data_IF_628116064712
#
_entry.id   IF_628116064712
#
_cell.length_a   1.000
_cell.length_b   1.000
_cell.length_c   1.000
_cell.angle_alpha   90.00
_cell.angle_beta   90.00
_cell.angle_gamma   90.00
#
_symmetry.space_group_name_H-M   'P 1'
#
loop_
_entity.id
_entity.type
_entity.pdbx_description
1 polymer ?
#
# COMPACT_ATOMS: atom_id res chain seq x y z
N UNK A 1 -0.04 22.65 -24.39
CA UNK A 1 -0.89 21.80 -23.84
C UNK A 1 -0.26 21.42 -22.06
N UNK A 2 -0.70 21.92 -21.14
CA UNK A 2 -0.32 22.10 -19.98
C UNK A 2 -0.09 20.28 -18.93
N UNK A 3 1.42 20.29 -19.12
CA UNK A 3 1.63 18.95 -18.97
C UNK A 3 1.71 18.32 -17.59
N UNK A 4 1.84 19.38 -16.77
CA UNK A 4 1.06 19.26 -15.38
C UNK A 4 -0.47 18.87 -15.16
N UNK A 5 -1.66 19.73 -15.87
CA UNK A 5 -2.94 19.36 -16.07
C UNK A 5 -3.09 17.98 -16.08
N UNK A 6 -2.09 17.04 -17.32
CA UNK A 6 -2.43 15.99 -17.64
C UNK A 6 -1.86 14.86 -16.52
N UNK A 7 -0.51 15.11 -16.18
CA UNK A 7 -0.40 14.24 -14.55
C UNK A 7 -1.33 14.29 -13.46
N UNK A 8 -1.78 15.37 -13.27
CA UNK A 8 -2.45 15.63 -12.05
C UNK A 8 -4.19 15.07 -12.54
N UNK A 9 -4.42 15.19 -13.25
CA UNK A 9 -5.56 14.45 -13.77
C UNK A 9 -5.24 12.66 -13.54
N UNK A 10 -4.46 12.03 -14.45
CA UNK A 10 -4.70 11.22 -14.40
C UNK A 10 -4.18 10.51 -12.69
N UNK A 11 -3.41 11.47 -11.60
CA UNK A 11 -3.02 10.65 -10.62
C UNK A 11 -4.22 10.88 -10.02
N UNK A 12 -5.15 11.89 -10.58
CA UNK A 12 -6.51 12.03 -9.39
C UNK A 12 -7.26 11.07 -10.18
N UNK A 13 -7.45 10.58 -11.58
CA UNK A 13 -8.31 8.90 -11.71
C UNK A 13 -7.61 8.04 -10.97
N UNK A 14 -6.27 7.90 -10.72
CA UNK A 14 -5.97 6.65 -10.41
C UNK A 14 -6.39 6.44 -8.63
N UNK A 15 -5.80 7.65 -8.15
CA UNK A 15 -6.60 7.62 -6.63
C UNK A 15 -8.14 6.95 -6.70
N UNK A 16 -8.89 7.83 -7.54
CA UNK A 16 -9.78 7.37 -7.07
C UNK A 16 -10.91 5.87 -7.55
N UNK A 17 -9.94 5.38 -8.62
CA UNK A 17 -10.60 4.24 -9.00
C UNK A 17 -9.82 3.23 -7.89
N UNK A 18 -8.31 3.33 -7.16
CA UNK A 18 -7.77 2.58 -6.21
C UNK A 18 -8.71 2.73 -5.28
N UNK A 19 -9.05 3.89 -4.55
CA UNK A 19 -9.80 3.85 -3.40
C UNK A 19 -11.07 3.08 -3.58
N UNK A 20 -12.11 3.17 -4.76
CA UNK A 20 -13.25 2.11 -5.21
C UNK A 20 -12.76 0.55 -4.97
N UNK A 21 -11.81 0.57 -5.94
CA UNK A 21 -11.17 -0.94 -5.46
C UNK A 21 -10.86 -1.52 -3.90
N UNK A 22 -9.97 -0.92 -3.36
CA UNK A 22 -9.66 -1.52 -1.99
C UNK A 22 -10.88 -0.82 -1.36
N UNK A 23 -11.58 -0.32 -1.37
CA UNK A 23 -12.91 -0.26 -0.82
C UNK A 23 -14.18 -1.22 -0.54
N UNK A 24 -14.00 -1.65 -2.27
CA UNK A 24 -14.41 -3.06 -2.18
C UNK A 24 -13.76 -4.31 -1.56
N UNK A 25 -12.86 -4.35 -1.83
CA UNK A 25 -12.08 -5.71 -1.53
C UNK A 25 -11.92 -5.54 0.06
N UNK A 26 -12.10 -4.36 0.85
CA UNK A 26 -11.63 -4.50 2.39
C UNK A 26 -12.48 -5.62 3.03
N UNK A 27 -14.05 -5.64 3.23
CA UNK A 27 -14.56 -6.74 3.96
C UNK A 27 -14.52 -8.00 3.66
N UNK A 28 -14.01 -7.95 2.52
CA UNK A 28 -14.25 -9.89 2.11
C UNK A 28 -12.43 -10.01 2.67
N UNK A 29 -11.37 -9.15 2.18
CA UNK A 29 -10.00 -9.23 2.42
C UNK A 29 -9.90 -9.69 4.01
N UNK A 30 -10.77 -8.83 4.90
CA UNK A 30 -10.84 -8.98 6.06
C UNK A 30 -11.38 -9.86 6.77
N UNK A 31 -12.79 -10.47 6.36
CA UNK A 31 -13.22 -11.80 6.62
C UNK A 31 -12.55 -12.87 6.56
N UNK A 32 -11.59 -12.56 5.28
CA UNK A 32 -10.66 -13.59 4.77
C UNK A 32 -9.88 -14.18 6.34
N UNK A 33 -9.24 -13.08 6.29
CA UNK A 33 -8.04 -12.77 7.37
C UNK A 33 -8.79 -13.06 8.66
N UNK A 34 -9.43 -12.80 9.34
CA UNK A 34 -10.27 -13.44 10.38
C UNK A 34 -10.15 -14.74 10.57
N UNK A 35 -10.65 -15.47 9.03
CA UNK A 35 -10.52 -17.11 9.00
C UNK A 35 -9.32 -17.78 9.06
N UNK A 36 -8.53 -17.35 8.76
CA UNK A 36 -7.06 -17.26 8.97
C UNK A 36 -5.98 -16.89 10.30
N UNK A 37 -6.25 -16.28 10.29
CA UNK A 37 -5.88 -15.51 11.84
C UNK A 37 -6.00 -16.18 12.94
N UNK A 38 -7.32 -16.46 12.67
CA UNK A 38 -8.00 -17.15 13.98
C UNK A 38 -8.41 -15.95 15.04
N UNK A 39 -7.97 -14.46 15.08
CA UNK A 39 -8.08 -13.43 15.97
C UNK A 39 -8.18 -12.16 15.52
N UNK A 40 -9.22 -11.35 15.20
CA UNK A 40 -9.87 -10.32 14.93
C UNK A 40 -8.28 -9.19 14.68
N UNK A 41 -7.51 -9.21 15.91
CA UNK A 41 -6.33 -8.29 16.34
C UNK A 41 -5.65 -8.36 15.14
N UNK A 42 -5.13 -9.69 14.99
CA UNK A 42 -3.95 -9.35 13.51
C UNK A 42 -5.01 -9.83 12.32
N UNK A 43 -5.76 -10.48 12.11
CA UNK A 43 -6.56 -9.87 10.91
C UNK A 43 -6.79 -8.09 10.68
N UNK A 44 -6.89 -7.73 11.27
CA UNK A 44 -6.82 -6.07 11.40
C UNK A 44 -5.49 -5.43 10.86
N UNK A 45 -4.52 -6.23 11.61
CA UNK A 45 -2.93 -5.36 11.00
C UNK A 45 -3.49 -6.24 9.81
N UNK A 46 -3.30 -7.03 9.47
CA UNK A 46 -3.01 -7.56 7.73
C UNK A 46 -3.72 -6.61 6.75
N UNK A 47 -5.23 -6.03 7.32
CA UNK A 47 -6.15 -5.96 6.62
C UNK A 47 -5.45 -4.13 6.15
N UNK A 48 -5.27 -3.53 7.25
CA UNK A 48 -4.64 -2.45 7.35
C UNK A 48 -3.12 -2.41 6.48
N UNK A 49 -2.65 -3.26 6.63
CA UNK A 49 -1.09 -3.56 5.92
C UNK A 49 -1.35 -3.20 4.12
N UNK A 50 -2.46 -4.54 4.24
CA UNK A 50 -2.77 -4.88 2.61
C UNK A 50 -3.77 -3.27 1.82
N UNK A 51 -4.51 -2.98 2.54
CA UNK A 51 -4.74 -1.42 2.06
C UNK A 51 -3.90 -0.74 1.88
N UNK A 52 -2.84 -0.45 2.81
CA UNK A 52 -1.43 0.56 2.16
C UNK A 52 -0.92 0.28 1.26
N UNK A 53 -0.60 -1.35 1.08
CA UNK A 53 -0.16 -1.37 -0.47
C UNK A 53 -0.98 -1.52 -1.69
N UNK A 54 -2.27 -2.16 -1.48
CA UNK A 54 -3.40 -1.51 -2.27
C UNK A 54 -3.30 -0.23 -2.79
N UNK A 55 -3.10 0.52 -2.31
CA UNK A 55 -3.20 1.97 -1.90
C UNK A 55 -1.83 2.64 -2.75
N UNK A 56 -0.89 2.44 -2.33
CA UNK A 56 0.62 2.72 -1.96
C UNK A 56 0.97 2.54 -3.32
N UNK A 57 0.82 1.18 -3.92
CA UNK A 57 2.12 0.60 -5.29
C UNK A 57 0.98 1.48 -6.44
N UNK A 58 -0.26 1.65 -6.50
CA UNK A 58 -0.91 2.20 -7.63
C UNK A 58 0.00 3.76 -7.70
N UNK A 59 -0.39 4.65 -7.03
CA UNK A 59 0.13 5.97 -6.31
C UNK A 59 1.74 6.22 -6.26
N UNK A 60 2.41 5.00 -6.62
CA UNK A 60 4.35 5.19 -6.43
C UNK A 60 4.27 5.47 -8.07
N UNK A 61 3.76 4.45 -8.48
CA UNK A 61 3.71 4.42 -10.32
C UNK A 61 3.00 5.41 -10.57
N UNK A 62 2.16 5.55 -10.25
CA UNK A 62 1.23 7.07 -10.87
C UNK A 62 2.02 8.62 -10.87
N UNK A 63 3.22 8.70 -9.75
CA UNK A 63 4.21 9.57 -9.68
C UNK A 63 5.34 9.44 -10.43
N UNK A 64 5.55 8.32 -11.19
CA UNK A 64 6.62 7.74 -11.98
C UNK A 64 6.57 8.66 -13.61
N UNK A 65 6.19 9.99 -13.36
CA UNK A 65 6.28 10.37 -14.77
C UNK A 65 7.37 11.47 -14.84
N UNK A 66 8.23 11.64 -16.07
CA UNK A 66 9.40 12.16 -15.95
C UNK A 66 9.20 12.81 -17.72
N UNK A 67 9.03 14.06 -17.60
CA UNK A 67 8.93 14.39 -19.12
C UNK A 67 10.36 14.86 -19.50
N UNK A 68 10.52 14.76 -20.88
CA UNK A 68 11.67 14.61 -21.60
C UNK A 68 12.51 15.59 -22.07
N UNK A 69 11.71 16.73 -22.01
CA UNK A 69 12.10 17.99 -22.06
C UNK A 69 12.40 18.83 -21.29
N UNK A 70 13.56 19.84 -21.30
CA UNK A 70 13.64 20.53 -20.02
C UNK A 70 12.83 21.86 -20.59
N UNK A 71 11.76 22.00 -19.32
CA UNK A 71 10.53 23.00 -19.69
C UNK A 71 10.59 23.51 -18.10
N UNK A 72 10.11 24.63 -18.01
CA UNK A 72 9.62 25.20 -16.88
C UNK A 72 8.79 24.76 -15.50
N UNK A 73 8.35 23.64 -15.70
CA UNK A 73 7.48 22.44 -15.38
C UNK A 73 8.58 21.45 -14.62
N UNK A 74 10.15 21.81 -14.66
CA UNK A 74 11.27 20.71 -13.99
C UNK A 74 10.77 20.44 -12.49
N UNK A 75 11.06 21.54 -12.02
CA UNK A 75 10.98 21.83 -11.13
C UNK A 75 9.67 20.79 -10.13
N UNK A 76 8.42 21.03 -10.31
CA UNK A 76 7.13 20.36 -10.56
C UNK A 76 7.27 18.94 -10.42
N UNK A 77 8.18 18.28 -11.68
CA UNK A 77 8.11 17.12 -11.88
C UNK A 77 9.27 16.08 -11.14
N UNK A 78 10.39 16.73 -10.62
CA UNK A 78 11.79 16.83 -9.40
C UNK A 78 10.80 16.36 -8.09
N UNK A 79 9.92 17.30 -7.96
CA UNK A 79 9.23 17.10 -6.45
C UNK A 79 8.65 15.89 -6.38
N UNK A 80 7.77 15.63 -7.42
CA UNK A 80 7.00 14.79 -7.60
C UNK A 80 7.60 13.12 -8.01
N UNK A 81 9.04 13.47 -8.34
CA UNK A 81 9.91 12.08 -8.66
C UNK A 81 10.46 11.77 -6.90
N UNK A 82 10.97 13.07 -6.52
CA UNK A 82 11.09 12.70 -5.17
C UNK A 82 10.23 12.33 -3.71
N UNK A 83 9.14 12.02 -3.54
CA UNK A 83 7.58 12.21 -3.52
C UNK A 83 7.78 10.67 -3.57
N UNK A 84 7.85 10.35 -5.07
CA UNK A 84 7.77 8.45 -5.47
C UNK A 84 8.75 7.91 -5.09
N UNK A 85 10.32 8.19 -4.88
CA UNK A 85 10.91 7.76 -4.62
C UNK A 85 11.00 7.60 -2.90
N UNK A 86 10.62 8.46 -1.93
CA UNK A 86 10.17 8.21 -0.65
C UNK A 86 9.04 7.59 -0.33
N UNK A 87 8.10 7.41 -0.97
CA UNK A 87 6.82 6.55 -1.03
C UNK A 87 7.51 4.99 -0.97
N UNK A 88 8.28 4.96 -2.05
CA UNK A 88 8.57 3.49 -2.70
C UNK A 88 9.62 3.13 -1.40
N UNK A 89 10.18 3.75 -1.08
CA UNK A 89 11.22 3.34 0.22
C UNK A 89 10.26 3.38 1.73
N UNK A 90 9.20 3.99 1.54
CA UNK A 90 8.23 3.29 3.11
C UNK A 90 7.41 2.23 2.61
N UNK A 91 6.88 2.54 1.33
CA UNK A 91 6.09 0.99 1.15
C UNK A 91 7.26 -0.68 1.05
N UNK A 92 9.02 -0.41 0.67
CA UNK A 92 9.72 -1.44 0.80
C UNK A 92 9.72 -1.83 2.32
N UNK A 93 10.02 -0.80 3.03
CA UNK A 93 10.12 -0.96 4.61
C UNK A 93 9.23 -1.75 5.31
N UNK A 94 7.41 -1.11 4.97
CA UNK A 94 6.24 -2.00 5.45
C UNK A 94 6.54 -3.21 4.60
N UNK A 95 6.61 -3.77 3.51
CA UNK A 95 6.95 -5.19 3.25
C UNK A 95 7.98 -5.93 3.82
N UNK A 96 9.27 -5.30 4.57
CA UNK A 96 10.16 -5.50 5.53
C UNK A 96 9.48 -6.49 6.59
N UNK A 97 8.74 -5.06 7.29
CA UNK A 97 7.86 -5.39 8.04
C UNK A 97 7.32 -6.60 7.86
N UNK A 98 5.74 -7.21 7.01
CA UNK A 98 5.05 -8.07 6.79
C UNK A 98 6.22 -9.17 6.84
N UNK A 99 7.20 -9.06 5.88
CA UNK A 99 7.77 -10.60 6.04
C UNK A 99 8.66 -10.72 7.41
N UNK A 100 9.32 -9.86 8.33
CA UNK A 100 9.05 -10.33 9.35
C UNK A 100 8.50 -10.60 10.30
N UNK A 101 7.31 -10.23 10.16
CA UNK A 101 6.03 -10.44 11.22
C UNK A 101 5.66 -11.80 10.73
N UNK A 102 5.48 -12.50 9.75
CA UNK A 102 5.01 -13.34 8.70
C UNK A 102 6.43 -14.68 9.53
N UNK A 103 7.59 -14.35 9.35
CA UNK A 103 8.33 -15.09 9.87
C UNK A 103 8.46 -15.50 11.47
N UNK A 104 8.22 -14.54 12.46
CA UNK A 104 7.79 -14.55 13.85
C UNK A 104 6.69 -15.79 13.88
N UNK A 105 5.49 -15.49 12.92
CA UNK A 105 4.53 -15.91 13.12
C UNK A 105 4.35 -17.31 12.70
N UNK A 106 5.46 -17.93 11.96
CA UNK A 106 5.61 -19.33 11.64
C UNK A 106 6.49 -19.79 12.56
N UNK A 107 7.76 -19.24 12.97
CA UNK A 107 8.57 -20.19 14.31
C UNK A 107 8.02 -19.87 15.91
N UNK A 108 7.24 -18.68 15.72
CA UNK A 108 6.78 -18.44 17.12
C UNK A 108 6.06 -20.28 17.78
N UNK A 109 6.13 -20.66 18.80
CA UNK A 109 5.53 -21.67 19.77
C UNK A 109 4.44 -21.28 19.70
N UNK A 110 3.33 -22.08 19.38
CA UNK A 110 2.03 -21.97 19.51
C UNK A 110 1.90 -22.11 21.24
N UNK A 111 1.43 -21.45 22.10
CA UNK A 111 1.40 -22.07 23.21
C UNK A 111 -0.11 -22.22 23.07
N UNK A 112 -0.03 -23.78 23.92
CA UNK A 112 -1.55 -24.82 23.90
C UNK A 112 -2.54 -23.74 24.74
N UNK A 113 -3.45 -24.06 23.44
CA UNK A 113 -4.45 -23.64 24.23
C UNK A 113 -4.66 -24.12 25.72
N UNK A 114 -4.75 -23.59 26.97
CA UNK A 114 -5.31 -24.20 28.18
C UNK A 114 -6.57 -25.10 28.12
N UNK A 115 -6.99 -26.04 28.17
CA UNK A 115 -7.89 -26.77 28.34
C UNK A 115 -9.17 -26.22 29.33
N UNK A 116 -10.02 -25.90 28.71
CA UNK A 116 -11.10 -25.55 29.53
C UNK A 116 -11.74 -26.77 30.46
N UNK A 117 -11.35 -26.62 31.93
CA UNK A 117 -11.97 -27.85 32.74
C UNK A 117 -13.38 -27.38 33.01
#
# INVERSE_FOLDING_TARGET
MNTILYFTLQITLTLIIVAIITGYVRPFLKRILIDLCGTEDRAQFWTAFSNILLFGLPLLFSLNYHPLAANNEELFFEVAGRISGNLGAMLFALVGIGVFVSFFALFAPRTPKAEAK
#
